data_IF_895950999491
#
_entry.id   IF_895950999491
#
_cell.length_a   1.000
_cell.length_b   1.000
_cell.length_c   1.000
_cell.angle_alpha   90.00
_cell.angle_beta   90.00
_cell.angle_gamma   90.00
#
_symmetry.space_group_name_H-M   'P 1'
#
loop_
_entity.id
_entity.type
_entity.pdbx_description
1 polymer ?
#
# COMPACT_ATOMS: atom_id res chain seq x y z
N UNK A 1 -21.70 -18.19 -18.71
CA UNK A 1 -22.85 -18.54 -19.13
C UNK A 1 -23.32 -17.53 -17.47
N UNK A 2 -24.78 -16.68 -17.86
CA UNK A 2 -25.22 -16.00 -17.27
C UNK A 2 -26.31 -16.67 -15.97
N UNK A 3 -25.89 -16.32 -14.88
CA UNK A 3 -26.73 -16.60 -13.72
C UNK A 3 -27.12 -15.09 -12.94
N UNK A 4 -28.28 -15.02 -12.96
CA UNK A 4 -29.52 -13.59 -13.20
C UNK A 4 -28.82 -12.54 -12.31
N UNK A 5 -28.95 -11.40 -13.46
CA UNK A 5 -28.69 -9.68 -12.78
C UNK A 5 -29.80 -9.46 -11.84
N UNK A 6 -29.28 -9.40 -10.74
CA UNK A 6 -30.17 -9.06 -9.50
C UNK A 6 -29.49 -9.19 -8.52
N UNK A 7 -28.90 -8.13 -7.67
CA UNK A 7 -28.96 -8.04 -6.18
C UNK A 7 -27.31 -7.90 -5.76
N UNK A 8 -25.94 -8.08 -5.97
CA UNK A 8 -24.64 -7.70 -5.36
C UNK A 8 -23.97 -6.74 -6.05
N UNK A 9 -23.56 -5.64 -5.15
CA UNK A 9 -22.83 -5.04 -5.05
C UNK A 9 -21.17 -4.84 -5.87
N UNK A 10 -20.62 -4.55 -6.52
CA UNK A 10 -18.95 -5.48 -7.36
C UNK A 10 -18.46 -4.88 -5.74
N UNK A 11 -17.20 -5.52 -4.96
CA UNK A 11 -16.68 -5.27 -4.56
C UNK A 11 -15.04 -4.74 -4.89
N UNK A 12 -14.63 -3.59 -4.62
CA UNK A 12 -13.20 -3.27 -5.50
C UNK A 12 -12.45 -3.05 -4.57
N UNK A 13 -11.48 -4.29 -4.83
CA UNK A 13 -10.36 -5.07 -3.99
C UNK A 13 -9.04 -4.76 -4.68
N UNK A 14 -7.99 -4.43 -3.85
CA UNK A 14 -6.62 -3.91 -4.37
C UNK A 14 -6.13 -5.24 -4.56
N UNK A 15 -5.09 -5.75 -5.61
CA UNK A 15 -4.42 -7.11 -6.39
C UNK A 15 -2.84 -6.34 -5.13
N UNK A 16 -2.72 -7.61 -4.60
CA UNK A 16 -1.51 -7.82 -3.15
C UNK A 16 -0.43 -8.51 -4.09
N UNK A 17 -0.76 -9.10 -5.05
CA UNK A 17 0.59 -9.87 -6.17
C UNK A 17 0.75 -8.77 -6.98
N UNK A 18 2.57 -8.71 -7.10
CA UNK A 18 3.42 -8.07 -8.12
C UNK A 18 2.78 -8.49 -9.62
N UNK A 19 2.59 -7.95 -11.08
CA UNK A 19 2.30 -8.28 -12.21
C UNK A 19 3.07 -9.22 -12.63
N UNK A 20 3.66 -10.45 -12.17
CA UNK A 20 4.75 -11.07 -12.84
C UNK A 20 4.10 -12.32 -14.33
N UNK A 21 5.25 -11.54 -15.12
CA UNK A 21 5.21 -12.20 -16.31
C UNK A 21 4.74 -14.03 -16.24
N UNK A 22 3.75 -14.70 -16.59
CA UNK A 22 3.85 -15.85 -17.18
C UNK A 22 3.04 -16.28 -15.06
N UNK A 23 2.64 -15.88 -14.73
CA UNK A 23 1.86 -16.40 -13.39
C UNK A 23 0.65 -15.87 -13.73
N UNK A 24 -0.27 -16.56 -13.72
CA UNK A 24 -1.66 -16.46 -13.13
C UNK A 24 -2.16 -16.27 -12.26
N UNK A 25 -2.14 -16.30 -11.26
CA UNK A 25 -2.76 -16.37 -9.77
C UNK A 25 -3.03 -15.06 -9.53
N UNK A 26 -3.56 -14.36 -8.81
CA UNK A 26 -3.74 -12.86 -8.01
C UNK A 26 -3.96 -13.17 -6.45
N UNK A 27 -3.33 -12.19 -5.94
CA UNK A 27 -3.34 -12.40 -4.56
C UNK A 27 -4.20 -11.44 -3.66
N UNK A 28 -4.72 -11.03 -2.44
CA UNK A 28 -5.73 -10.32 -2.38
C UNK A 28 -5.93 -10.59 -1.07
N UNK A 29 -5.63 -9.32 -0.12
CA UNK A 29 -6.39 -9.23 1.34
C UNK A 29 -7.58 -8.54 1.24
N UNK A 30 -8.52 -9.30 1.77
CA UNK A 30 -9.54 -8.98 1.95
C UNK A 30 -10.43 -8.68 3.65
N UNK A 31 -10.96 -7.58 3.86
CA UNK A 31 -11.37 -8.29 5.14
C UNK A 31 -12.95 -8.04 4.97
N UNK A 32 -13.59 -9.52 5.84
CA UNK A 32 -15.08 -9.24 5.92
C UNK A 32 -15.77 -8.28 5.92
N UNK A 33 -16.96 -8.06 5.09
CA UNK A 33 -17.52 -6.69 6.11
C UNK A 33 -19.41 -7.32 5.92
N UNK A 34 -20.24 -7.48 7.16
CA UNK A 34 -21.41 -8.53 7.32
C UNK A 34 -22.37 -7.70 6.05
N UNK A 35 -22.75 -8.94 5.72
CA UNK A 35 -24.08 -7.91 4.60
C UNK A 35 -23.27 -7.97 3.00
N UNK A 36 -22.10 -8.20 2.89
CA UNK A 36 -21.15 -7.88 1.92
C UNK A 36 -20.49 -8.65 0.88
N UNK A 37 -20.17 -8.52 0.04
CA UNK A 37 -19.62 -9.18 -1.34
C UNK A 37 -18.52 -10.07 -0.45
N UNK A 38 -17.49 -9.00 0.15
CA UNK A 38 -16.19 -9.36 0.81
C UNK A 38 -16.80 -10.12 2.02
N UNK A 39 -17.64 -10.34 2.63
CA UNK A 39 -18.01 -11.65 3.86
C UNK A 39 -18.14 -12.57 2.78
N UNK A 40 -19.15 -12.69 1.47
CA UNK A 40 -18.70 -13.96 1.00
C UNK A 40 -17.79 -14.45 0.52
N UNK A 41 -16.86 -13.38 0.13
CA UNK A 41 -15.79 -13.94 -0.81
C UNK A 41 -15.11 -14.43 0.65
N UNK A 42 -14.91 -14.09 1.56
CA UNK A 42 -14.29 -14.70 2.49
C UNK A 42 -14.62 -16.14 3.21
N UNK A 43 -16.01 -16.37 2.64
CA UNK A 43 -16.70 -17.50 2.94
C UNK A 43 -16.55 -18.71 1.96
N UNK A 44 -16.12 -18.05 0.75
CA UNK A 44 -15.89 -19.23 0.07
C UNK A 44 -14.86 -20.43 -0.01
N UNK A 45 -15.35 -21.37 -0.25
CA UNK A 45 -14.24 -22.69 -0.29
C UNK A 45 -13.11 -22.57 -1.44
N UNK A 46 -11.86 -23.04 -1.11
CA UNK A 46 -11.19 -23.28 -2.18
C UNK A 46 -11.61 -24.30 -3.30
N UNK A 47 -11.51 -23.60 -4.87
CA UNK A 47 -12.12 -23.99 -6.22
C UNK A 47 -13.47 -23.58 -6.33
N UNK A 48 -14.17 -22.36 -5.54
CA UNK A 48 -15.31 -21.51 -5.91
C UNK A 48 -15.01 -20.70 -6.94
N UNK A 49 -15.89 -20.68 -7.51
CA UNK A 49 -16.29 -19.63 -8.81
C UNK A 49 -16.02 -18.16 -8.35
N UNK A 50 -15.54 -17.93 -8.82
CA UNK A 50 -15.26 -16.12 -8.31
C UNK A 50 -15.64 -15.50 -10.26
N UNK A 51 -16.54 -14.39 -10.29
CA UNK A 51 -16.72 -13.50 -11.74
C UNK A 51 -15.61 -12.44 -11.31
N UNK A 52 -14.93 -12.21 -12.25
CA UNK A 52 -13.98 -10.94 -11.83
C UNK A 52 -13.86 -10.15 -13.15
N UNK A 53 -13.99 -8.81 -12.77
CA UNK A 53 -13.83 -7.70 -13.68
C UNK A 53 -12.66 -7.64 -14.32
N UNK A 54 -12.26 -6.64 -15.48
CA UNK A 54 -11.40 -5.82 -15.78
C UNK A 54 -10.46 -5.44 -14.90
N UNK A 55 -8.77 -5.85 -14.77
CA UNK A 55 -8.50 -4.35 -13.82
C UNK A 55 -8.54 -3.20 -14.12
N UNK A 56 -8.63 -2.40 -12.98
CA UNK A 56 -9.18 -0.85 -12.90
C UNK A 56 -8.05 -0.38 -12.08
N UNK A 57 -7.89 1.18 -12.45
CA UNK A 57 -7.01 1.75 -12.28
C UNK A 57 -5.42 1.88 -13.07
N UNK A 58 -5.02 3.32 -12.57
CA UNK A 58 -3.23 3.42 -13.59
C UNK A 58 -2.48 2.40 -12.98
N UNK A 59 -2.26 2.09 -11.84
CA UNK A 59 -1.10 1.34 -10.72
C UNK A 59 -0.48 2.76 -10.71
N UNK A 60 0.86 2.57 -10.18
CA UNK A 60 1.54 3.21 -9.27
C UNK A 60 2.29 3.76 -10.87
N UNK A 61 2.67 5.01 -10.96
CA UNK A 61 3.62 5.53 -11.93
C UNK A 61 4.91 5.91 -11.44
N UNK A 62 6.00 4.66 -11.33
CA UNK A 62 7.13 4.91 -10.61
C UNK A 62 7.74 5.72 -11.70
N UNK A 63 7.52 5.90 -12.54
CA UNK A 63 8.52 7.09 -13.80
C UNK A 63 8.61 8.20 -12.80
N UNK A 64 7.49 8.81 -12.55
CA UNK A 64 7.56 10.30 -11.20
C UNK A 64 8.73 10.13 -10.38
N UNK A 65 9.10 9.27 -10.10
CA UNK A 65 10.24 8.73 -8.73
C UNK A 65 11.44 8.14 -9.52
N UNK A 66 11.72 9.11 -10.14
CA UNK A 66 13.20 7.97 -11.04
C UNK A 66 14.74 7.69 -10.10
N UNK A 67 14.66 7.05 -9.90
CA UNK A 67 15.74 6.67 -8.72
C UNK A 67 17.45 7.36 -8.73
N UNK A 68 17.60 7.88 -9.82
CA UNK A 68 18.34 8.56 -9.98
C UNK A 68 18.43 10.01 -9.62
N UNK A 69 16.86 11.01 -9.26
CA UNK A 69 16.46 12.41 -8.76
C UNK A 69 15.80 11.69 -7.66
N UNK A 70 15.27 10.99 -7.11
CA UNK A 70 14.50 10.93 -5.89
C UNK A 70 15.43 9.22 -5.16
N UNK A 71 16.03 9.90 -4.18
CA UNK A 71 16.72 8.62 -3.24
C UNK A 71 16.24 8.62 -2.20
N UNK A 72 14.88 9.11 -1.70
CA UNK A 72 14.19 8.67 -0.48
C UNK A 72 12.82 8.90 -0.62
N UNK A 73 12.22 7.26 -0.30
CA UNK A 73 11.09 7.21 -1.08
C UNK A 73 10.25 6.51 0.23
N UNK A 74 9.22 7.42 0.58
CA UNK A 74 8.30 7.50 1.87
C UNK A 74 6.87 6.83 1.34
N UNK A 75 6.69 5.46 1.87
CA UNK A 75 6.03 4.58 1.74
C UNK A 75 4.41 4.82 2.73
N UNK A 76 3.54 4.26 3.05
CA UNK A 76 2.36 4.96 3.29
C UNK A 76 1.20 4.35 3.20
N UNK A 77 0.88 3.18 4.18
CA UNK A 77 -0.05 1.89 3.91
C UNK A 77 -1.08 2.45 5.11
N UNK A 78 -2.42 2.25 5.20
CA UNK A 78 -3.41 1.99 6.64
C UNK A 78 -4.24 0.57 6.03
N UNK A 79 -4.11 0.05 7.13
CA UNK A 79 -5.25 -1.40 6.81
C UNK A 79 -5.17 -2.42 5.56
N UNK A 80 -6.08 -2.89 4.43
CA UNK A 80 -5.80 -3.27 3.53
C UNK A 80 -5.34 -2.47 2.53
N UNK A 81 -4.70 -1.04 2.29
CA UNK A 81 -3.87 -0.36 1.86
C UNK A 81 -2.84 -0.96 1.39
N UNK A 82 -1.54 -1.75 2.68
CA UNK A 82 -1.16 -2.65 2.30
C UNK A 82 -1.09 -3.14 0.96
N UNK A 83 -1.81 -3.85 -0.01
CA UNK A 83 -2.16 -4.46 -0.64
C UNK A 83 -1.29 -4.37 -1.86
N UNK A 84 -1.23 -3.26 -2.23
CA UNK A 84 -1.01 -2.55 -3.78
C UNK A 84 0.72 -2.25 -3.17
N UNK A 85 0.95 -1.22 -1.86
CA UNK A 85 2.51 -1.40 -1.50
C UNK A 85 2.88 -2.68 -1.74
N UNK A 86 2.02 -4.36 -1.24
CA UNK A 86 3.31 -5.46 -0.98
C UNK A 86 3.49 -5.72 -2.73
N UNK A 87 2.28 -4.94 -3.19
CA UNK A 87 2.59 -5.57 -4.95
C UNK A 87 3.55 -5.07 -5.26
N UNK A 88 3.73 -3.32 -4.96
CA UNK A 88 4.52 -2.47 -5.76
C UNK A 88 6.33 -3.18 -4.77
N UNK A 89 6.37 -3.11 -3.73
CA UNK A 89 7.73 -3.81 -3.02
C UNK A 89 8.34 -4.84 -3.71
N UNK A 90 7.19 -5.89 -4.32
CA UNK A 90 7.30 -6.99 -4.94
C UNK A 90 7.52 -7.49 -6.41
N UNK A 91 7.53 -6.32 -6.79
CA UNK A 91 7.93 -5.87 -8.40
C UNK A 91 9.16 -5.83 -8.65
N UNK A 92 9.35 -6.85 -9.62
CA UNK A 92 10.94 -6.60 -10.12
C UNK A 92 11.14 -5.40 -10.36
N UNK A 93 12.28 -4.74 -10.62
CA UNK A 93 13.07 -3.77 -11.12
C UNK A 93 12.99 -3.20 -12.63
N UNK A 94 13.11 -4.25 -13.64
CA UNK A 94 13.25 -4.49 -14.70
C UNK A 94 11.46 -4.50 -15.23
N UNK A 95 10.92 -4.46 -14.12
CA UNK A 95 8.83 -4.68 -14.31
C UNK A 95 8.44 -3.25 -13.67
N UNK A 96 9.41 -2.43 -13.34
CA UNK A 96 8.73 -0.77 -13.06
C UNK A 96 8.67 -0.75 -11.44
N UNK A 97 9.24 -1.71 -10.79
CA UNK A 97 9.06 -2.07 -9.22
C UNK A 97 9.63 -0.66 -8.49
N UNK A 98 9.72 -0.68 -7.15
CA UNK A 98 10.21 0.31 -6.23
C UNK A 98 11.69 0.94 -6.61
N UNK A 99 12.63 -0.24 -7.12
CA UNK A 99 13.80 -0.11 -6.84
C UNK A 99 14.34 0.14 -5.77
N UNK A 100 13.59 -0.39 -4.59
CA UNK A 100 14.60 -0.12 -3.33
C UNK A 100 15.99 0.12 -2.67
N UNK A 101 16.61 -1.30 -3.41
CA UNK A 101 17.88 -1.43 -3.16
C UNK A 101 18.81 -0.62 -4.25
N UNK A 102 18.09 0.45 -5.02
CA UNK A 102 18.95 1.38 -5.77
C UNK A 102 18.61 2.86 -5.03
N UNK A 103 17.99 2.78 -3.88
CA UNK A 103 17.70 4.19 -3.20
C UNK A 103 18.77 4.32 -2.00
N UNK A 104 18.70 5.77 -1.36
CA UNK A 104 19.52 5.88 -0.51
C UNK A 104 18.69 5.50 1.05
N UNK A 105 17.20 5.54 1.10
CA UNK A 105 16.33 5.78 2.11
C UNK A 105 15.19 5.09 1.42
N UNK A 106 14.74 4.06 2.03
CA UNK A 106 13.23 3.60 1.39
C UNK A 106 12.48 3.40 3.08
N UNK A 107 11.13 4.07 3.42
CA UNK A 107 10.85 3.79 4.67
C UNK A 107 8.98 3.23 4.18
N UNK A 108 8.46 2.61 5.12
CA UNK A 108 7.08 2.35 5.13
C UNK A 108 6.60 1.76 6.23
N UNK A 109 5.42 3.40 5.98
CA UNK A 109 4.97 3.69 7.32
C UNK A 109 3.53 2.52 7.84
N UNK A 110 3.41 1.81 8.05
CA UNK A 110 2.55 0.76 7.75
C UNK A 110 1.29 1.22 9.48
N UNK A 111 0.41 1.88 9.22
CA UNK A 111 -0.80 1.88 9.95
C UNK A 111 -1.79 1.09 10.34
N UNK A 112 -2.19 0.27 11.71
CA UNK A 112 -2.94 -0.90 11.73
C UNK A 112 -3.94 -0.68 13.09
N UNK A 113 -4.34 -1.20 13.69
CA UNK A 113 -5.23 -1.13 14.69
C UNK A 113 -4.19 -1.13 15.95
N UNK A 114 -3.85 -2.64 15.26
CA UNK A 114 -3.22 -2.85 16.95
C UNK A 114 -2.26 -4.68 16.23
N UNK A 115 -1.02 -5.06 16.42
CA UNK A 115 -0.67 -6.07 16.08
C UNK A 115 -1.29 -7.00 15.13
N UNK A 116 -2.20 -7.43 15.70
CA UNK A 116 -2.90 -9.14 15.38
C UNK A 116 -3.77 -8.42 13.93
N UNK A 117 -3.78 -7.13 13.70
CA UNK A 117 -4.82 -6.66 12.56
C UNK A 117 -3.67 -5.90 11.45
N UNK A 118 -3.06 -6.44 11.65
CA UNK A 118 -1.56 -5.90 10.74
C UNK A 118 -1.40 -7.23 9.85
N UNK A 119 -1.66 -6.82 8.10
CA UNK A 119 -1.45 -8.21 7.47
C UNK A 119 -0.04 -8.64 7.09
N UNK A 120 0.51 -9.53 6.43
CA UNK A 120 1.75 -9.51 5.64
C UNK A 120 2.79 -9.45 6.62
N UNK A 121 3.21 -9.22 8.07
CA UNK A 121 3.76 -9.53 9.19
C UNK A 121 4.87 -10.19 8.65
N UNK A 122 4.24 -11.49 8.49
CA UNK A 122 5.92 -12.63 7.89
C UNK A 122 6.80 -12.46 7.01
N UNK A 123 6.31 -11.01 6.07
CA UNK A 123 7.04 -10.89 4.76
C UNK A 123 7.97 -9.36 5.24
N UNK A 124 7.70 -9.01 6.48
CA UNK A 124 8.93 -7.75 6.85
C UNK A 124 10.06 -7.93 7.03
N UNK A 125 10.64 -8.94 7.10
CA UNK A 125 12.43 -9.42 7.25
C UNK A 125 12.46 -9.98 5.88
N UNK A 126 11.93 -9.98 4.57
CA UNK A 126 11.90 -9.90 3.58
C UNK A 126 12.36 -8.49 2.65
N UNK A 127 10.98 -7.95 2.93
CA UNK A 127 11.45 -6.29 2.89
C UNK A 127 12.21 -5.76 3.34
N UNK A 128 12.80 -5.72 4.50
CA UNK A 128 14.05 -5.27 4.81
C UNK A 128 14.81 -5.68 4.22
N UNK A 129 15.29 -6.91 3.63
CA UNK A 129 16.00 -7.34 3.31
C UNK A 129 16.37 -6.54 1.64
N UNK A 130 15.23 -6.57 1.28
CA UNK A 130 15.08 -5.77 -0.38
C UNK A 130 15.51 -4.30 -0.14
N UNK A 131 15.84 -4.00 1.10
CA UNK A 131 15.86 -2.32 1.41
C UNK A 131 15.16 -1.31 1.54
N UNK A 132 13.96 -2.24 2.10
CA UNK A 132 12.28 -1.36 2.82
C UNK A 132 12.34 -1.11 3.96
N UNK A 133 13.13 -0.79 5.30
CA UNK A 133 12.26 -0.24 6.15
C UNK A 133 11.37 0.06 6.98
N UNK A 134 10.85 -1.28 7.10
CA UNK A 134 9.42 -1.31 7.66
C UNK A 134 9.06 -0.70 8.97
N UNK A 135 8.37 0.32 9.17
CA UNK A 135 7.90 1.24 10.70
C UNK A 135 5.91 0.87 10.65
N UNK A 136 6.23 -0.19 11.61
CA UNK A 136 4.64 -0.94 12.29
C UNK A 136 4.15 0.86 13.19
N UNK A 137 2.93 1.54 12.66
CA UNK A 137 1.86 2.19 13.57
C UNK A 137 1.18 1.50 14.10
N UNK A 138 0.92 1.71 15.42
CA UNK A 138 -0.41 1.40 16.18
C UNK A 138 -1.47 2.55 16.78
N UNK A 139 -2.32 1.96 16.33
CA UNK A 139 -3.25 3.60 17.08
C UNK A 139 -3.97 3.19 18.23
N UNK A 140 -4.13 1.66 18.56
CA UNK A 140 -4.42 1.70 20.07
C UNK A 140 -3.42 2.05 21.06
N UNK A 141 -2.10 1.75 20.46
CA UNK A 141 -1.18 1.39 21.68
C UNK A 141 -0.62 2.85 22.14
N UNK A 142 -1.35 4.20 22.01
CA UNK A 142 -1.01 5.02 22.51
C UNK A 142 -2.78 5.46 22.92
N UNK A 143 -1.88 5.66 25.11
CA UNK A 143 -3.63 5.82 25.48
C UNK A 143 -3.76 7.69 25.44
N UNK A 144 -3.20 8.00 25.21
CA UNK A 144 -3.39 9.70 25.35
C UNK A 144 -3.26 10.53 24.07
N UNK A 145 -2.47 10.20 23.35
CA UNK A 145 -2.14 10.81 21.66
C UNK A 145 -2.57 9.57 20.49
N UNK A 146 -3.25 10.14 19.61
CA UNK A 146 -3.32 9.34 18.08
C UNK A 146 -2.09 9.03 17.74
N UNK A 147 -1.70 8.53 17.72
CA UNK A 147 -0.30 7.43 17.11
C UNK A 147 -0.75 6.94 15.69
N UNK A 148 -0.33 8.24 14.61
CA UNK A 148 -1.10 7.19 13.40
C UNK A 148 0.36 7.70 12.67
N UNK A 149 0.51 7.10 11.12
CA UNK A 149 1.77 7.24 10.18
C UNK A 149 1.77 8.82 9.98
N UNK A 150 1.59 9.70 9.65
CA UNK A 150 1.87 10.94 9.93
C UNK A 150 2.83 11.52 11.30
N UNK A 151 1.96 11.04 12.31
CA UNK A 151 2.93 11.36 13.28
C UNK A 151 4.41 10.99 13.59
N UNK A 152 4.42 9.58 13.39
CA UNK A 152 5.92 8.73 13.24
C UNK A 152 6.64 9.04 12.60
N UNK A 153 6.33 9.81 11.49
CA UNK A 153 6.94 10.28 10.07
C UNK A 153 7.79 11.27 10.54
N UNK A 154 6.81 12.65 10.96
CA UNK A 154 7.33 13.47 11.53
C UNK A 154 8.43 13.69 13.09
N UNK A 155 7.89 12.82 13.57
CA UNK A 155 9.27 12.27 14.69
C UNK A 155 10.50 11.45 14.00
N UNK A 156 10.69 10.95 13.15
CA UNK A 156 11.59 10.18 12.19
C UNK A 156 12.21 10.94 11.69
N UNK A 157 11.33 12.59 10.81
CA UNK A 157 12.11 13.63 10.08
C UNK A 157 11.97 12.92 8.84
N UNK A 158 12.35 14.09 7.95
CA UNK A 158 12.69 13.91 6.34
C UNK A 158 13.82 14.62 6.41
N UNK A 159 14.96 14.18 6.00
CA UNK A 159 16.35 14.73 5.73
C UNK A 159 16.42 15.66 4.71
N UNK A 160 16.26 15.19 2.96
CA UNK A 160 15.84 15.91 2.08
C UNK A 160 14.53 15.72 1.08
N UNK A 161 13.47 17.12 1.77
CA UNK A 161 12.41 16.87 0.90
C UNK A 161 12.49 17.03 -0.72
N UNK A 162 13.07 17.97 -1.08
CA UNK A 162 13.03 18.14 -2.63
C UNK A 162 13.85 16.72 -3.52
N UNK A 163 14.18 15.78 -2.53
CA UNK A 163 14.78 14.51 -3.31
C UNK A 163 13.82 12.83 -2.63
N UNK A 164 12.66 13.71 -2.15
CA UNK A 164 11.53 12.71 -1.61
C UNK A 164 10.38 12.39 -1.98
N UNK A 165 10.21 11.40 -2.59
CA UNK A 165 8.81 11.20 -2.86
C UNK A 165 7.97 10.02 -2.14
N UNK A 166 7.06 10.15 -2.25
CA UNK A 166 6.13 9.54 -1.17
C UNK A 166 4.91 8.08 -2.31
N UNK A 167 4.55 7.32 -1.91
CA UNK A 167 3.58 6.22 -2.31
C UNK A 167 2.42 6.05 -1.63
N UNK A 168 1.40 6.97 -1.63
CA UNK A 168 -0.59 6.81 -0.44
C UNK A 168 -1.25 6.07 -0.89
N UNK A 169 -1.73 4.95 0.37
CA UNK A 169 -2.43 4.09 0.02
C UNK A 169 -3.20 4.08 1.39
N UNK A 170 -4.48 4.65 2.16
CA UNK A 170 -5.64 3.97 2.31
C UNK A 170 -6.12 5.24 2.75
N UNK A 171 -6.51 5.64 4.16
CA UNK A 171 -8.44 6.95 4.26
C UNK A 171 -7.63 8.56 3.48
N UNK A 172 -8.66 8.96 3.08
CA UNK A 172 -8.35 10.33 2.26
C UNK A 172 -7.98 11.13 3.59
N UNK A 173 -8.30 11.37 4.75
CA UNK A 173 -7.63 11.77 5.88
C UNK A 173 -6.01 12.09 5.94
N UNK A 174 -5.23 10.55 6.15
CA UNK A 174 -4.03 9.88 6.48
C UNK A 174 -3.57 10.29 4.74
N UNK A 175 -3.89 10.56 3.77
CA UNK A 175 -3.59 10.78 2.37
C UNK A 175 -3.54 13.25 2.89
N UNK A 176 -4.19 13.44 3.31
CA UNK A 176 -4.17 14.47 3.02
C UNK A 176 -3.45 15.19 4.66
N UNK A 177 -3.22 14.64 5.69
CA UNK A 177 -2.23 14.79 6.57
C UNK A 177 -0.83 14.79 5.90
N UNK A 178 -0.45 13.29 5.47
CA UNK A 178 0.87 13.10 4.86
C UNK A 178 1.48 13.79 3.45
N UNK A 179 0.17 14.47 2.95
CA UNK A 179 0.69 15.21 1.99
C UNK A 179 1.05 16.80 2.71
N UNK A 180 0.81 17.33 3.50
CA UNK A 180 0.26 18.60 4.17
C UNK A 180 1.66 18.92 4.71
N UNK A 181 2.27 17.71 5.53
CA UNK A 181 3.11 17.08 5.96
C UNK A 181 4.48 17.17 5.11
N UNK A 182 4.78 16.48 3.84
CA UNK A 182 5.43 16.49 2.87
C UNK A 182 5.95 17.76 2.68
N UNK A 183 4.94 18.69 2.22
CA UNK A 183 4.91 20.08 1.68
C UNK A 183 5.87 20.40 2.25
N UNK A 184 5.29 20.44 3.75
CA UNK A 184 5.87 21.47 5.08
C UNK A 184 7.96 20.95 4.83
N UNK A 185 8.26 19.76 4.54
CA UNK A 185 9.57 18.96 4.65
C UNK A 185 10.24 19.86 2.83
N UNK A 186 9.27 19.97 1.97
CA UNK A 186 9.53 20.54 0.90
C UNK A 186 9.96 19.23 -0.60
N UNK A 187 9.34 18.58 -0.33
CA UNK A 187 8.58 17.64 -1.22
C UNK A 187 7.52 18.09 -2.12
N UNK A 188 8.06 17.66 -3.70
CA UNK A 188 7.77 18.71 -4.96
C UNK A 188 6.29 17.47 -4.35
N UNK A 189 4.79 18.49 -5.11
CA UNK A 189 3.75 17.60 -5.22
C UNK A 189 3.37 16.19 -5.93
N UNK A 190 4.20 16.59 -7.26
CA UNK A 190 3.97 15.77 -8.51
C UNK A 190 4.84 14.38 -7.93
N UNK A 191 5.97 14.66 -6.86
CA UNK A 191 6.55 13.03 -6.31
C UNK A 191 5.45 12.57 -5.32
N UNK A 192 4.23 12.66 -5.37
CA UNK A 192 3.20 12.63 -4.47
C UNK A 192 2.70 11.03 -5.90
N UNK A 193 2.84 9.87 -5.49
CA UNK A 193 2.29 8.78 -6.18
C UNK A 193 0.60 7.71 -5.80
N UNK A 194 0.00 7.83 -6.12
CA UNK A 194 -1.11 6.96 -5.56
C UNK A 194 -1.69 6.33 -6.90
N UNK A 195 -2.40 5.10 -6.58
CA UNK A 195 -2.94 3.89 -7.71
C UNK A 195 -4.01 4.17 -8.10
N UNK A 196 -4.59 5.69 -8.08
CA UNK A 196 -6.08 5.81 -8.72
C UNK A 196 -5.91 6.79 -9.81
#
# INVERSE_FOLDING_TARGET
>A
MRIDEATEKPAFIAIASPPTRGVSELEFLIKPVPGSTTEELCALDAGGALQLSPVMGKGFDMSKLPAEDVKTVLLFATGSGISPIKALIETPEDAGGLEAASRSDVRLYYGALAPETMAFRELFEAWEASGVRVIPVFSQACEDEKCYVQHVCREEGVSDGPSTGAVLVGQKEMVQDVKALLAECGMPEENVVMNF
#
